data_IF_935926148321
#
_entry.id   IF_935926148321
#
_cell.length_a   1.000
_cell.length_b   1.000
_cell.length_c   1.000
_cell.angle_alpha   90.00
_cell.angle_beta   90.00
_cell.angle_gamma   90.00
#
_symmetry.space_group_name_H-M   'P 1'
#
loop_
_entity.id
_entity.type
_entity.pdbx_description
1 polymer ?
#
# COMPACT_ATOMS: atom_id res chain seq x y z
N UNK A 1 -39.86 -10.02 -13.76
CA UNK A 1 -38.73 -9.26 -14.24
C UNK A 1 -37.31 -8.84 -13.86
N UNK A 2 -36.40 -9.46 -13.88
CA UNK A 2 -35.02 -9.53 -13.49
C UNK A 2 -35.02 -7.49 -13.29
N UNK A 3 -34.94 -7.22 -12.48
CA UNK A 3 -34.97 -5.07 -12.92
C UNK A 3 -33.17 -5.20 -12.86
N UNK A 4 -32.48 -4.90 -14.10
CA UNK A 4 -31.06 -5.20 -14.32
C UNK A 4 -31.03 -3.33 -14.85
N UNK A 5 -30.27 -2.94 -14.45
CA UNK A 5 -30.00 -1.44 -14.65
C UNK A 5 -28.48 -1.27 -14.78
N UNK A 6 -28.21 -0.42 -16.24
CA UNK A 6 -26.56 -0.18 -16.26
C UNK A 6 -25.50 -0.19 -15.15
N UNK A 7 -24.85 -0.32 -14.56
CA UNK A 7 -23.68 -0.06 -13.49
C UNK A 7 -21.97 0.00 -14.03
N UNK A 8 -22.00 0.81 -12.99
CA UNK A 8 -19.65 0.59 -13.30
C UNK A 8 -19.07 -0.27 -12.28
N UNK A 9 -19.28 -1.20 -12.69
CA UNK A 9 -18.15 -1.98 -11.92
C UNK A 9 -17.21 -1.46 -11.44
N UNK A 10 -16.80 -0.94 -10.32
CA UNK A 10 -15.59 -0.52 -9.91
C UNK A 10 -13.78 -1.16 -10.13
N UNK A 11 -14.81 -2.52 -9.57
CA UNK A 11 -13.52 -3.90 -9.33
C UNK A 11 -12.82 -3.89 -10.85
N UNK A 12 -13.53 -3.99 -11.66
CA UNK A 12 -13.22 -5.07 -13.80
C UNK A 12 -13.20 -2.94 -14.31
N UNK A 13 -13.97 -1.94 -13.57
CA UNK A 13 -13.91 -0.96 -13.95
C UNK A 13 -14.58 -0.79 -15.51
N UNK A 14 -15.89 -1.50 -15.79
CA UNK A 14 -16.07 -1.81 -16.85
C UNK A 14 -18.20 -1.59 -16.57
N UNK A 15 -18.63 -1.28 -17.88
CA UNK A 15 -20.04 -0.87 -17.84
C UNK A 15 -20.85 -2.50 -17.53
N UNK A 16 -21.57 -2.69 -16.72
CA UNK A 16 -22.13 -3.98 -16.86
C UNK A 16 -23.49 -3.82 -16.53
N UNK A 17 -24.38 -4.67 -16.88
CA UNK A 17 -26.10 -4.62 -16.53
C UNK A 17 -25.96 -5.70 -14.89
N UNK A 18 -25.87 -5.08 -13.89
CA UNK A 18 -26.04 -5.19 -12.55
C UNK A 18 -27.78 -5.44 -13.05
N UNK A 19 -27.87 -6.73 -11.95
CA UNK A 19 -29.13 -6.99 -11.83
C UNK A 19 -29.46 -7.04 -10.00
N UNK A 20 -31.07 -6.20 -9.90
CA UNK A 20 -30.72 -5.41 -8.97
C UNK A 20 -31.20 -6.33 -7.53
N UNK A 21 -31.72 -7.70 -8.07
CA UNK A 21 -32.28 -8.46 -7.04
C UNK A 21 -30.94 -9.04 -6.03
N UNK A 22 -29.58 -8.89 -6.28
CA UNK A 22 -28.39 -8.86 -5.45
C UNK A 22 -28.25 -7.44 -4.93
N UNK A 23 -28.73 -6.52 -5.17
CA UNK A 23 -28.19 -5.02 -4.48
C UNK A 23 -28.88 -5.46 -2.62
N UNK A 24 -28.20 -5.57 -1.76
CA UNK A 24 -28.22 -5.48 -0.30
C UNK A 24 -27.79 -3.75 -0.02
N UNK A 25 -28.38 -3.38 0.85
CA UNK A 25 -28.77 -1.72 1.97
C UNK A 25 -26.95 -2.18 2.93
N UNK A 26 -26.51 -1.62 2.15
CA UNK A 26 -25.51 -1.33 2.72
C UNK A 26 -25.73 -0.27 4.48
N UNK A 27 -25.99 -0.93 5.20
CA UNK A 27 -26.37 0.19 6.47
C UNK A 27 -24.94 0.57 6.70
N UNK A 28 -25.60 2.21 6.52
CA UNK A 28 -25.02 3.57 6.92
C UNK A 28 -25.22 3.99 8.36
N UNK A 29 -24.94 2.90 9.51
CA UNK A 29 -25.32 3.64 10.38
C UNK A 29 -24.29 4.30 10.97
N UNK A 30 -23.90 5.53 10.48
CA UNK A 30 -23.55 7.02 10.41
C UNK A 30 -23.74 7.73 11.37
N UNK A 31 -24.81 7.12 12.15
CA UNK A 31 -25.62 7.98 13.83
C UNK A 31 -24.89 6.90 14.84
N UNK A 32 -24.12 5.68 14.56
CA UNK A 32 -23.80 5.08 15.71
C UNK A 32 -22.30 4.41 15.90
N UNK A 33 -21.82 5.14 15.11
CA UNK A 33 -20.00 5.20 15.52
C UNK A 33 -20.15 6.31 16.27
N UNK A 34 -20.14 5.82 17.65
CA UNK A 34 -19.95 6.42 18.88
C UNK A 34 -18.75 5.42 19.21
N UNK A 35 -17.69 6.20 18.96
CA UNK A 35 -16.03 5.99 19.66
C UNK A 35 -16.24 5.13 21.08
N UNK A 36 -16.72 3.92 21.01
CA UNK A 36 -16.93 3.16 22.44
C UNK A 36 -15.25 3.85 22.92
N UNK A 37 -15.05 4.12 23.89
CA UNK A 37 -13.65 3.61 24.48
C UNK A 37 -13.24 2.34 24.91
N UNK A 38 -12.01 1.64 24.17
CA UNK A 38 -11.38 0.76 24.92
C UNK A 38 -11.89 -0.72 24.33
N UNK A 39 -11.55 -1.86 23.82
CA UNK A 39 -11.36 -3.22 23.92
C UNK A 39 -12.73 -3.86 23.28
N UNK A 40 -13.30 -3.27 22.67
CA UNK A 40 -14.17 -4.40 21.28
C UNK A 40 -13.33 -4.65 20.29
N UNK A 41 -12.63 -5.70 20.40
CA UNK A 41 -12.15 -6.36 19.21
C UNK A 41 -13.03 -5.99 17.69
N UNK A 42 -12.50 -4.92 17.33
CA UNK A 42 -12.89 -4.68 15.64
C UNK A 42 -12.92 -5.67 14.84
N UNK A 43 -14.20 -6.21 15.07
CA UNK A 43 -13.87 -7.37 14.17
C UNK A 43 -14.40 -7.92 12.51
N UNK A 44 -14.35 -6.16 12.14
CA UNK A 44 -13.86 -6.35 10.63
C UNK A 44 -12.68 -6.20 9.67
N UNK A 45 -12.84 -6.27 8.53
CA UNK A 45 -11.20 -6.39 8.30
C UNK A 45 -9.82 -5.76 8.42
N UNK A 46 -10.36 -4.60 8.93
CA UNK A 46 -8.97 -3.61 9.44
C UNK A 46 -8.58 -3.61 10.58
N UNK A 47 -9.63 -4.19 11.55
CA UNK A 47 -9.09 -4.63 12.79
C UNK A 47 -8.46 -5.41 12.70
N UNK A 48 -8.52 -6.70 12.19
CA UNK A 48 -7.89 -7.75 11.97
C UNK A 48 -6.26 -7.36 11.23
N UNK A 49 -6.24 -6.18 10.59
CA UNK A 49 -4.80 -6.42 9.96
C UNK A 49 -3.79 -5.85 11.21
N UNK A 50 -2.69 -7.05 10.85
CA UNK A 50 -1.36 -6.86 11.94
C UNK A 50 -0.42 -5.60 11.31
N UNK A 51 -0.62 -4.39 11.55
CA UNK A 51 0.24 -3.08 11.18
C UNK A 51 0.68 -2.92 12.06
N UNK A 52 2.28 -1.76 11.95
CA UNK A 52 3.03 -1.13 12.71
C UNK A 52 2.34 -0.51 13.94
N UNK A 53 2.82 -0.29 14.91
CA UNK A 53 2.11 0.55 16.23
C UNK A 53 1.94 2.21 15.64
N UNK A 54 0.65 2.35 16.56
CA UNK A 54 0.23 3.94 16.11
C UNK A 54 -0.84 3.87 14.87
N UNK A 55 0.01 2.78 13.49
CA UNK A 55 -0.89 3.30 11.78
C UNK A 55 -2.44 2.89 12.06
N UNK A 56 -3.34 1.85 12.82
CA UNK A 56 -4.74 2.27 13.23
C UNK A 56 -4.79 3.45 13.68
N UNK A 57 -4.13 4.02 14.79
CA UNK A 57 -5.10 5.01 15.65
C UNK A 57 -5.17 6.38 14.79
N UNK A 58 -3.50 6.47 13.32
CA UNK A 58 -4.01 7.69 13.02
C UNK A 58 -4.55 7.36 11.82
N UNK A 59 -5.02 6.45 10.95
CA UNK A 59 -6.07 6.27 10.00
C UNK A 59 -7.62 6.54 10.54
N UNK A 60 -7.81 5.88 12.03
CA UNK A 60 -8.88 5.90 12.21
C UNK A 60 -9.33 7.29 13.04
N UNK A 61 -8.22 8.07 13.15
CA UNK A 61 -8.49 9.72 13.49
C UNK A 61 -8.59 10.57 12.24
N UNK A 62 -7.92 10.51 11.14
CA UNK A 62 -7.56 11.11 9.91
C UNK A 62 -9.36 10.88 9.23
N UNK A 63 -9.31 9.58 8.93
CA UNK A 63 -10.51 9.22 7.84
C UNK A 63 -12.07 9.83 8.04
N UNK A 64 -12.63 9.19 9.42
CA UNK A 64 -13.65 10.25 9.69
C UNK A 64 -13.49 11.32 10.03
N UNK A 65 -12.46 12.10 10.56
CA UNK A 65 -12.23 13.53 10.65
C UNK A 65 -12.61 13.82 9.35
N UNK A 66 -12.50 13.58 7.94
CA UNK A 66 -12.34 14.07 7.12
C UNK A 66 -13.62 13.66 6.18
N UNK A 67 -14.24 12.60 6.41
CA UNK A 67 -15.86 12.68 6.21
C UNK A 67 -16.54 13.31 6.86
N UNK A 68 -16.39 13.97 8.58
CA UNK A 68 -17.62 14.49 9.08
C UNK A 68 -17.27 16.13 8.57
N UNK A 69 -15.90 16.64 8.32
CA UNK A 69 -15.89 17.71 7.46
C UNK A 69 -16.39 17.95 6.63
N UNK A 70 -16.34 17.01 5.41
CA UNK A 70 -17.02 16.76 4.03
C UNK A 70 -18.72 16.91 4.27
N UNK A 71 -19.16 16.35 5.01
CA UNK A 71 -20.32 16.35 5.64
C UNK A 71 -21.03 17.53 6.02
N UNK A 72 -20.10 18.45 6.78
CA UNK A 72 -20.11 19.89 7.24
C UNK A 72 -20.13 21.08 6.27
N UNK A 73 -19.16 20.36 5.69
CA UNK A 73 -18.99 21.56 4.56
C UNK A 73 -20.47 21.39 3.14
N UNK A 74 -20.87 20.47 3.28
CA UNK A 74 -22.49 20.49 2.21
C UNK A 74 -23.51 21.19 3.33
N UNK A 75 -23.50 20.84 4.63
CA UNK A 75 -24.40 21.99 5.49
C UNK A 75 -24.07 23.25 5.92
N UNK A 76 -22.63 23.62 6.03
CA UNK A 76 -22.70 25.08 5.81
C UNK A 76 -21.51 25.63 4.95
N UNK A 77 -21.04 26.94 4.48
CA UNK A 77 -20.61 27.29 3.75
C UNK A 77 -19.55 28.17 4.69
N UNK A 78 -18.85 27.29 5.57
CA UNK A 78 -18.24 27.36 6.48
C UNK A 78 -16.84 27.19 5.80
N UNK A 79 -16.03 28.41 5.54
CA UNK A 79 -15.21 28.82 5.15
C UNK A 79 -13.77 28.68 6.30
N UNK A 80 -12.98 27.93 5.95
CA UNK A 80 -11.41 27.32 6.46
C UNK A 80 -10.40 28.27 5.83
N UNK A 81 -10.42 28.79 5.00
CA UNK A 81 -9.00 29.39 4.18
C UNK A 81 -9.47 30.71 3.73
N UNK A 82 -7.91 31.63 4.45
CA UNK A 82 -7.39 32.71 4.42
C UNK A 82 -7.87 33.59 3.51
N UNK A 83 -7.65 33.09 2.24
CA UNK A 83 -7.32 33.29 1.06
C UNK A 83 -8.65 33.18 0.32
N UNK A 84 -9.12 34.45 -0.22
CA UNK A 84 -10.62 33.88 -1.23
C UNK A 84 -9.86 34.03 -2.85
N UNK A 85 -10.44 32.86 -2.99
CA UNK A 85 -10.28 32.13 -4.90
C UNK A 85 -9.52 31.10 -5.22
N UNK A 86 -8.71 30.74 -4.44
CA UNK A 86 -7.79 29.24 -4.89
C UNK A 86 -8.60 28.14 -5.24
N UNK A 87 -9.29 27.75 -6.35
CA UNK A 87 -8.86 26.40 -7.15
C UNK A 87 -10.73 26.12 -7.36
N UNK A 88 -11.05 26.56 -8.25
CA UNK A 88 -12.05 25.84 -9.48
C UNK A 88 -11.27 25.55 -10.52
N UNK A 89 -11.65 24.19 -10.25
CA UNK A 89 -10.55 23.35 -11.38
C UNK A 89 -11.74 23.02 -12.34
N UNK A 90 -11.98 23.42 -13.65
CA UNK A 90 -12.92 22.96 -14.50
C UNK A 90 -12.52 21.66 -15.54
N UNK A 91 -12.81 20.46 -15.11
CA UNK A 91 -12.43 19.61 -15.97
C UNK A 91 -13.54 19.47 -17.19
N UNK A 92 -13.33 19.19 -18.70
CA UNK A 92 -13.99 19.05 -19.52
C UNK A 92 -13.59 17.48 -19.98
N UNK A 93 -14.62 16.69 -19.89
CA UNK A 93 -14.68 15.48 -20.42
C UNK A 93 -15.01 15.53 -21.91
N UNK A 94 -14.66 15.07 -23.03
CA UNK A 94 -14.79 14.78 -24.21
C UNK A 94 -14.78 13.31 -24.41
N UNK A 95 -16.50 12.18 -24.46
CA UNK A 95 -16.58 11.27 -24.89
C UNK A 95 -17.83 10.74 -26.17
N UNK A 96 -17.92 10.17 -27.10
CA UNK A 96 -18.89 9.78 -28.41
C UNK A 96 -19.83 10.81 -28.41
N UNK A 97 -18.76 11.98 -29.23
CA UNK A 97 -19.68 13.62 -29.27
C UNK A 97 -19.92 14.49 -28.60
N UNK A 98 -20.56 14.18 -26.68
CA UNK A 98 -20.84 14.64 -26.03
C UNK A 98 -19.69 15.47 -25.18
N UNK A 99 -19.59 16.62 -24.70
CA UNK A 99 -18.61 17.35 -23.83
C UNK A 99 -19.67 17.62 -22.61
N UNK A 100 -18.53 17.16 -21.81
CA UNK A 100 -18.81 17.64 -19.93
C UNK A 100 -18.27 18.63 -19.40
N UNK A 101 -18.83 19.09 -18.52
CA UNK A 101 -17.68 20.31 -17.82
C UNK A 101 -17.84 19.83 -16.50
N UNK A 102 -17.20 19.44 -15.92
CA UNK A 102 -17.36 18.96 -14.33
C UNK A 102 -16.47 20.40 -13.67
N UNK A 103 -17.31 21.59 -12.56
CA UNK A 103 -16.19 22.33 -11.76
C UNK A 103 -15.94 21.18 -10.08
N UNK A 104 -14.89 20.70 -10.20
CA UNK A 104 -13.85 20.44 -9.34
C UNK A 104 -14.08 22.23 -7.64
N UNK A 105 -15.19 21.65 -7.28
CA UNK A 105 -15.48 22.91 -5.71
C UNK A 105 -14.31 22.36 -5.24
N UNK A 106 -13.46 23.14 -4.11
CA UNK A 106 -12.65 23.43 -3.31
C UNK A 106 -13.45 23.04 -1.98
N UNK A 107 -14.33 21.61 -1.88
CA UNK A 107 -14.76 21.59 -0.95
C UNK A 107 -14.44 21.23 0.51
N UNK A 108 -13.28 21.45 1.09
CA UNK A 108 -12.37 20.96 1.79
C UNK A 108 -11.45 20.61 1.37
N UNK A 109 -10.03 20.50 2.39
CA UNK A 109 -8.74 19.67 1.63
C UNK A 109 -9.11 18.33 1.79
N UNK A 110 -8.33 18.05 0.62
CA UNK A 110 -8.42 16.34 0.45
C UNK A 110 -7.64 15.44 1.49
N UNK A 111 -7.93 14.45 2.14
CA UNK A 111 -6.93 13.24 2.58
C UNK A 111 -6.13 13.01 1.60
N UNK A 112 -5.04 12.70 2.22
CA UNK A 112 -3.84 12.11 1.32
C UNK A 112 -2.82 11.54 1.64
N UNK A 113 -3.04 10.07 1.77
CA UNK A 113 -2.35 9.29 2.67
C UNK A 113 -1.63 8.34 1.60
N UNK A 114 0.04 8.20 1.87
CA UNK A 114 0.86 7.74 1.39
C UNK A 114 1.10 6.56 2.00
N UNK A 115 1.27 4.74 1.88
CA UNK A 115 2.19 3.88 2.45
C UNK A 115 2.98 3.65 1.45
N UNK A 116 4.22 3.38 2.59
CA UNK A 116 5.37 2.99 1.77
C UNK A 116 6.00 2.37 2.46
N UNK A 117 7.26 1.48 1.78
CA UNK A 117 8.04 0.50 2.79
C UNK A 117 7.84 -0.67 1.93
N UNK A 118 8.47 -2.28 2.35
CA UNK A 118 8.71 -3.66 2.09
C UNK A 118 6.97 -3.97 1.50
N UNK A 119 7.73 -4.83 0.03
CA UNK A 119 6.32 -5.60 -0.69
C UNK A 119 5.77 -6.52 0.17
N UNK A 120 4.44 -6.72 -0.21
CA UNK A 120 3.82 -7.65 0.61
C UNK A 120 3.58 -7.23 2.11
N UNK A 121 3.62 -6.34 2.95
CA UNK A 121 3.32 -6.03 3.97
C UNK A 121 1.66 -5.63 4.51
N UNK A 122 1.03 -5.65 3.33
CA UNK A 122 -0.34 -5.19 4.00
C UNK A 122 -0.92 -3.47 3.80
N UNK A 123 0.13 -2.72 2.73
CA UNK A 123 0.07 -1.78 1.91
C UNK A 123 -1.37 -1.44 1.07
N UNK A 124 -1.54 -2.35 0.54
CA UNK A 124 -3.05 -2.26 -0.34
C UNK A 124 -3.74 -2.81 0.53
N UNK A 125 -4.09 -3.73 1.21
CA UNK A 125 -4.92 -3.88 2.63
C UNK A 125 -4.96 -3.45 3.19
N UNK A 126 -4.11 -2.59 3.77
CA UNK A 126 -4.73 -0.98 4.77
C UNK A 126 -6.08 -0.44 4.03
N UNK A 127 -5.13 0.30 2.48
CA UNK A 127 -6.89 0.82 2.59
C UNK A 127 -8.11 0.24 1.98
N UNK A 128 -7.94 -0.85 1.26
CA UNK A 128 -9.34 -2.04 1.07
C UNK A 128 -9.58 -2.38 2.65
N UNK A 129 -9.37 -2.49 3.80
CA UNK A 129 -10.11 -2.22 5.18
C UNK A 129 -10.20 -1.32 5.78
N UNK A 130 -9.72 0.19 5.32
CA UNK A 130 -10.29 1.36 5.43
C UNK A 130 -11.98 1.55 4.93
N UNK A 131 -11.67 1.28 3.86
CA UNK A 131 -13.18 1.28 2.48
C UNK A 131 -13.98 0.00 2.93
N UNK A 132 -13.76 -1.08 3.97
CA UNK A 132 -15.16 -1.64 4.44
C UNK A 132 -15.44 -0.89 5.43
N UNK A 133 -14.50 -0.65 6.36
CA UNK A 133 -14.95 0.17 7.72
C UNK A 133 -15.55 0.81 7.62
N UNK A 134 -15.33 2.01 6.95
CA UNK A 134 -16.21 3.25 6.48
C UNK A 134 -17.55 2.72 5.91
N UNK A 135 -17.89 1.69 4.88
CA UNK A 135 -18.97 0.93 4.41
C UNK A 135 -18.76 2.05 2.93
N UNK A 136 -17.40 2.61 2.61
CA UNK A 136 -16.76 3.50 1.39
C UNK A 136 -16.56 2.62 0.47
N UNK A 137 -17.15 2.74 -1.20
CA UNK A 137 -16.63 1.83 -2.22
C UNK A 137 -15.00 1.79 -2.67
N UNK A 138 -14.24 1.22 -2.75
CA UNK A 138 -13.18 1.57 -3.08
C UNK A 138 -12.95 1.58 -4.67
N UNK A 139 -12.08 2.88 -5.20
CA UNK A 139 -12.00 2.67 -6.59
C UNK A 139 -10.38 2.96 -6.62
N UNK A 140 -9.89 1.37 -7.27
CA UNK A 140 -8.49 1.12 -7.32
C UNK A 140 -7.83 1.51 -8.61
N UNK A 141 -7.08 2.06 -8.80
CA UNK A 141 -6.46 2.74 -10.14
C UNK A 141 -4.52 2.65 -10.29
N UNK A 142 -4.09 1.77 -11.27
CA UNK A 142 -2.94 1.21 -11.76
C UNK A 142 -2.68 2.02 -12.92
N UNK A 143 -1.02 1.63 -12.74
CA UNK A 143 -0.52 2.73 -14.38
C UNK A 143 -0.54 2.15 -15.64
N UNK A 144 -0.82 0.89 -15.55
CA UNK A 144 -1.36 0.55 -16.75
C UNK A 144 -2.07 0.62 -17.72
N UNK A 145 -3.44 1.47 -16.78
CA UNK A 145 -4.86 1.80 -17.40
C UNK A 145 -4.96 3.30 -17.84
N UNK A 146 -3.51 3.98 -18.09
CA UNK A 146 -3.56 5.62 -17.83
C UNK A 146 -2.66 6.13 -19.45
N UNK A 147 -3.02 5.38 -20.32
CA UNK A 147 -2.93 5.57 -21.45
C UNK A 147 -1.25 5.67 -21.64
N UNK A 148 -1.05 5.56 -22.92
CA UNK A 148 0.69 5.50 -23.26
C UNK A 148 1.38 7.05 -23.36
N UNK A 149 0.66 7.91 -23.49
CA UNK A 149 1.07 9.21 -23.89
C UNK A 149 0.32 10.12 -22.38
N UNK A 150 1.04 11.78 -22.40
CA UNK A 150 0.60 12.51 -21.26
C UNK A 150 -0.41 13.32 -21.17
N UNK A 151 -1.13 13.44 -21.94
CA UNK A 151 -2.34 13.73 -22.69
C UNK A 151 -3.96 12.84 -22.52
N UNK A 152 -3.57 11.25 -22.61
CA UNK A 152 -4.65 10.28 -22.43
C UNK A 152 -4.29 10.31 -20.91
N UNK A 153 -3.04 9.83 -20.49
CA UNK A 153 -2.64 9.89 -18.72
C UNK A 153 -3.05 11.07 -18.22
N UNK A 154 -3.08 12.44 -18.24
CA UNK A 154 -3.81 13.72 -17.30
C UNK A 154 -5.43 13.53 -18.03
N UNK A 155 -6.04 13.21 -18.39
CA UNK A 155 -7.52 13.11 -19.15
C UNK A 155 -7.84 11.99 -17.87
N UNK A 156 -7.59 10.59 -18.15
CA UNK A 156 -7.64 9.81 -17.67
C UNK A 156 -7.65 9.84 -16.11
N UNK A 157 -6.71 10.21 -15.50
CA UNK A 157 -6.57 10.68 -13.83
C UNK A 157 -7.25 11.51 -13.27
N UNK A 158 -7.94 12.00 -14.27
CA UNK A 158 -8.76 13.39 -13.98
C UNK A 158 -10.23 13.08 -14.11
N UNK A 159 -10.40 11.73 -14.98
CA UNK A 159 -11.69 11.23 -15.04
C UNK A 159 -11.85 10.66 -13.82
N UNK A 160 -11.18 9.69 -13.64
CA UNK A 160 -10.64 8.73 -12.26
C UNK A 160 -11.13 9.36 -11.16
N UNK A 161 -10.02 10.91 -10.57
CA UNK A 161 -10.33 11.41 -9.63
C UNK A 161 -11.99 12.02 -9.49
N UNK A 162 -12.18 12.85 -10.60
CA UNK A 162 -13.84 13.50 -10.98
C UNK A 162 -14.52 11.95 -10.13
N UNK A 163 -15.02 10.88 -10.95
CA UNK A 163 -15.77 9.77 -10.96
C UNK A 163 -15.39 9.49 -9.11
N UNK A 164 -14.20 9.59 -8.49
CA UNK A 164 -13.99 8.88 -7.26
C UNK A 164 -14.83 9.89 -6.18
N UNK A 165 -14.66 10.96 -6.47
CA UNK A 165 -15.26 12.12 -5.88
C UNK A 165 -16.89 12.15 -5.55
N UNK A 166 -17.23 11.80 -7.14
CA UNK A 166 -18.89 12.06 -7.60
C UNK A 166 -19.43 10.63 -6.70
N UNK A 167 -18.73 9.31 -6.84
CA UNK A 167 -19.30 8.55 -6.10
C UNK A 167 -19.05 8.21 -4.32
N UNK A 168 -18.65 9.03 -3.92
CA UNK A 168 -17.93 9.22 -2.48
C UNK A 168 -16.78 8.19 -1.80
N UNK A 169 -16.24 7.87 -3.08
CA UNK A 169 -14.98 6.45 -2.76
C UNK A 169 -13.80 6.81 -2.06
N UNK A 170 -13.34 6.44 -1.36
CA UNK A 170 -11.60 6.05 -0.96
C UNK A 170 -11.11 5.71 -2.69
N UNK A 171 -9.83 6.67 -2.89
CA UNK A 171 -9.40 6.28 -4.01
C UNK A 171 -8.19 5.41 -3.80
N UNK A 172 -7.62 4.43 -4.33
CA UNK A 172 -5.95 3.89 -4.26
C UNK A 172 -5.54 4.08 -5.66
N UNK A 173 -4.20 4.84 -5.32
CA UNK A 173 -3.79 4.39 -6.37
C UNK A 173 -2.56 3.59 -5.65
N UNK A 174 -2.05 2.35 -6.61
CA UNK A 174 -1.17 1.32 -6.39
C UNK A 174 -0.05 1.63 -7.34
N UNK A 175 1.27 1.02 -6.20
CA UNK A 175 2.58 1.51 -7.48
C UNK A 175 2.73 2.88 -7.62
N UNK A 176 2.39 4.05 -6.85
CA UNK A 176 2.32 5.29 -7.43
C UNK A 176 3.98 5.79 -7.96
N UNK A 177 5.21 4.78 -7.48
CA UNK A 177 6.30 5.03 -7.81
C UNK A 177 6.51 5.65 -9.38
N UNK A 178 5.23 4.17 -9.88
CA UNK A 178 5.60 4.51 -11.69
C UNK A 178 5.49 5.71 -12.08
N UNK A 179 3.98 6.52 -11.40
CA UNK A 179 3.35 7.54 -12.05
C UNK A 179 4.76 8.91 -11.70
N UNK A 180 5.65 8.64 -11.09
CA UNK A 180 6.94 10.14 -11.00
C UNK A 180 7.52 10.00 -12.23
N UNK A 181 7.50 9.44 -13.76
CA UNK A 181 7.74 9.81 -14.73
C UNK A 181 7.14 10.49 -15.50
N UNK A 182 5.65 11.07 -14.53
CA UNK A 182 4.47 12.10 -15.20
C UNK A 182 4.59 13.29 -13.96
N UNK A 183 5.47 13.03 -13.08
CA UNK A 183 5.17 13.69 -11.62
C UNK A 183 4.78 14.91 -11.68
N UNK A 184 4.73 16.20 -13.14
CA UNK A 184 4.34 17.63 -12.85
C UNK A 184 2.39 17.45 -12.81
N UNK A 185 2.12 16.66 -13.66
CA UNK A 185 0.76 16.49 -13.93
C UNK A 185 0.19 15.63 -12.68
N UNK A 186 0.98 14.68 -11.81
CA UNK A 186 0.56 14.24 -11.20
C UNK A 186 0.20 14.87 -9.75
N UNK A 187 1.10 15.73 -9.38
CA UNK A 187 1.21 16.23 -8.24
C UNK A 187 0.37 17.94 -8.75
N UNK A 188 0.07 18.15 -9.70
CA UNK A 188 -0.90 19.62 -9.65
C UNK A 188 -2.56 18.46 -9.81
N UNK A 189 -3.00 17.35 -10.01
CA UNK A 189 -4.08 16.74 -9.83
C UNK A 189 -4.52 16.55 -8.33
N UNK A 190 -2.79 15.94 -8.27
CA UNK A 190 -3.02 16.07 -6.20
C UNK A 190 -4.04 17.33 -5.19
N UNK A 191 -3.05 18.44 -5.59
CA UNK A 191 -3.74 19.31 -5.47
C UNK A 191 -5.12 19.97 -5.17
N UNK A 192 -5.56 19.19 -6.37
CA UNK A 192 -7.39 19.31 -6.43
C UNK A 192 -8.27 18.87 -5.77
N UNK A 193 -7.66 17.47 -5.23
CA UNK A 193 -7.87 16.19 -5.07
C UNK A 193 -8.70 16.45 -3.44
N UNK A 194 -10.48 16.58 -3.52
CA UNK A 194 -11.18 17.00 -2.22
C UNK A 194 -11.60 15.49 -2.09
N UNK A 195 -11.52 14.57 -2.29
CA UNK A 195 -11.81 13.18 -1.40
C UNK A 195 -10.60 12.41 -0.40
N UNK A 196 -10.11 11.38 -0.22
CA UNK A 196 -9.75 10.63 0.31
C UNK A 196 -8.78 9.50 -0.43
N UNK A 197 -7.61 9.82 -0.93
CA UNK A 197 -6.61 9.13 -1.69
C UNK A 197 -5.48 8.24 -1.01
N UNK A 198 -5.56 7.13 -0.66
CA UNK A 198 -4.30 6.22 -0.81
C UNK A 198 -3.47 5.94 -1.63
N UNK A 199 -2.13 6.67 -1.51
CA UNK A 199 -0.79 6.35 -2.71
C UNK A 199 -0.45 4.85 -1.78
N UNK A 200 -0.03 4.14 -2.40
CA UNK A 200 0.99 2.97 -2.58
C UNK A 200 2.25 2.96 -3.04
N UNK A 201 3.85 3.16 -2.54
CA UNK A 201 4.48 2.66 -3.10
C UNK A 201 5.81 1.60 -2.76
N UNK A 202 6.80 0.77 -3.12
CA UNK A 202 8.09 0.27 -2.52
C UNK A 202 9.02 1.00 -3.09
N UNK A 203 8.94 2.65 -3.44
CA UNK A 203 10.24 3.08 -3.94
C UNK A 203 10.12 4.24 -3.13
N UNK A 204 10.32 4.77 -1.90
CA UNK A 204 9.97 5.87 -1.15
C UNK A 204 11.49 6.93 -1.79
N UNK A 205 12.78 6.38 -2.29
CA UNK A 205 13.39 7.11 -2.72
C UNK A 205 13.40 7.65 -4.30
N UNK A 206 12.19 7.79 -4.85
CA UNK A 206 11.83 8.21 -5.88
C UNK A 206 11.03 9.82 -5.62
N UNK A 207 11.06 9.76 -4.48
CA UNK A 207 10.18 10.77 -4.14
C UNK A 207 10.90 12.37 -3.59
N UNK A 208 10.33 12.97 -3.48
CA UNK A 208 10.98 14.77 -3.33
C UNK A 208 10.24 15.31 -2.20
N UNK A 209 10.96 16.73 -1.66
CA UNK A 209 10.24 17.72 -1.50
C UNK A 209 8.66 18.23 -1.58
N UNK A 210 8.47 18.24 -2.97
CA UNK A 210 7.76 19.03 -3.92
C UNK A 210 6.10 17.68 -3.37
N UNK A 211 6.56 16.18 -3.70
CA UNK A 211 5.56 15.53 -3.50
C UNK A 211 5.20 15.38 -2.13
N UNK A 212 5.74 15.21 -1.34
CA UNK A 212 5.93 15.44 0.30
C UNK A 212 5.07 16.61 0.86
N UNK A 213 5.22 17.32 0.40
CA UNK A 213 4.37 19.03 0.61
C UNK A 213 2.91 18.52 0.54
N UNK A 214 2.26 17.64 -0.21
CA UNK A 214 1.26 17.33 -0.60
C UNK A 214 0.45 15.57 0.06
N UNK A 215 1.40 15.28 0.41
CA UNK A 215 1.05 14.10 1.22
C UNK A 215 0.51 14.33 3.18
N UNK A 216 -0.23 14.40 3.35
CA UNK A 216 -0.98 14.44 4.82
C UNK A 216 -0.65 13.57 5.90
N UNK A 217 -0.38 12.21 5.31
CA UNK A 217 0.21 11.36 6.34
C UNK A 217 1.49 10.88 5.71
N UNK A 218 2.34 10.24 5.75
CA UNK A 218 3.25 8.98 5.26
C UNK A 218 3.56 8.14 6.92
N UNK A 219 3.10 6.63 6.37
CA UNK A 219 2.80 5.68 6.89
C UNK A 219 3.78 4.39 6.61
N UNK A 220 4.75 4.42 7.25
CA UNK A 220 5.96 3.29 6.48
C UNK A 220 5.52 2.00 7.00
N UNK A 221 5.94 0.89 6.22
CA UNK A 221 5.79 -0.56 6.46
C UNK A 221 7.06 -1.22 6.36
N UNK A 222 7.95 -1.42 7.18
CA UNK A 222 8.83 -1.77 7.30
C UNK A 222 8.84 -3.37 7.23
N UNK A 223 9.77 -4.41 6.86
CA UNK A 223 9.31 -5.62 6.91
C UNK A 223 9.05 -6.30 8.16
N UNK A 224 8.65 -7.42 7.92
CA UNK A 224 7.84 -8.25 9.06
C UNK A 224 9.11 -8.70 9.88
N UNK A 225 8.72 -8.35 11.29
CA UNK A 225 9.45 -8.55 12.65
C UNK A 225 9.07 -9.85 13.15
N UNK A 226 9.97 -10.81 13.88
CA UNK A 226 9.54 -12.36 13.81
C UNK A 226 8.18 -12.20 14.75
N UNK A 227 7.96 -10.87 16.01
CA UNK A 227 6.51 -11.10 16.47
C UNK A 227 5.27 -10.82 15.65
N UNK A 228 5.55 -9.87 14.89
CA UNK A 228 4.92 -9.67 13.71
C UNK A 228 4.13 -10.91 12.82
N UNK A 229 5.73 -11.81 12.33
CA UNK A 229 5.43 -12.68 11.44
C UNK A 229 4.59 -14.09 12.24
N UNK A 230 4.58 -13.96 13.55
CA UNK A 230 4.21 -15.03 14.35
C UNK A 230 2.36 -14.53 14.18
N UNK A 231 2.09 -13.17 14.37
CA UNK A 231 0.70 -12.54 14.44
C UNK A 231 -0.03 -12.65 13.25
N UNK A 232 1.30 -12.52 11.93
CA UNK A 232 0.37 -12.87 10.30
C UNK A 232 -0.12 -14.45 10.32
N UNK A 233 0.98 -15.46 11.18
CA UNK A 233 0.73 -16.64 10.95
C UNK A 233 -0.76 -17.33 11.58
N UNK A 234 -1.11 -16.81 12.84
CA UNK A 234 -2.19 -16.88 13.63
C UNK A 234 -3.35 -16.33 13.03
N UNK A 235 -3.46 -15.14 12.41
CA UNK A 235 -4.26 -14.33 11.75
C UNK A 235 -4.49 -15.30 10.52
N UNK A 236 -3.95 -15.87 9.65
CA UNK A 236 -4.00 -16.95 8.33
C UNK A 236 -5.03 -18.30 9.12
N UNK A 237 -3.96 -18.94 10.19
CA UNK A 237 -4.55 -20.27 10.47
C UNK A 237 -6.14 -19.80 11.41
N UNK A 238 -6.38 -18.53 12.71
CA UNK A 238 -7.76 -18.54 12.40
C UNK A 238 -8.58 -17.98 11.25
N UNK A 239 -8.19 -17.62 10.30
CA UNK A 239 -9.30 -17.02 8.93
C UNK A 239 -9.72 -18.52 8.37
N UNK A 240 -8.69 -19.58 8.52
CA UNK A 240 -8.83 -21.09 7.74
C UNK A 240 -9.91 -21.76 9.11
N UNK A 241 -9.73 -21.58 10.43
CA UNK A 241 -10.46 -22.45 11.22
C UNK A 241 -12.38 -21.88 10.97
N UNK A 242 -12.06 -20.17 11.21
CA UNK A 242 -13.39 -19.49 10.60
C UNK A 242 -14.07 -19.91 8.99
N UNK A 243 -13.66 -20.67 8.43
CA UNK A 243 -14.18 -20.58 6.86
C UNK A 243 -14.30 -21.96 7.16
N UNK A 244 -13.86 -22.82 7.66
CA UNK A 244 -14.33 -24.14 8.06
C UNK A 244 -15.72 -24.59 8.72
N UNK A 245 -15.80 -23.43 9.75
CA UNK A 245 -17.17 -23.45 10.68
C UNK A 245 -17.61 -22.46 9.81
N UNK A 246 -18.00 -21.63 8.99
CA UNK A 246 -18.92 -21.18 8.11
C UNK A 246 -19.28 -21.80 7.78
N UNK A 247 -19.03 -23.47 7.39
CA UNK A 247 -19.47 -24.41 6.59
C UNK A 247 -20.24 -25.15 6.76
N UNK A 248 -19.96 -25.51 8.54
CA UNK A 248 -20.13 -26.32 9.26
C UNK A 248 -19.21 -27.54 9.37
N UNK A 249 -18.12 -27.37 8.78
CA UNK A 249 -16.74 -28.35 8.77
C UNK A 249 -16.11 -28.24 9.61
N UNK A 250 -15.22 -29.30 10.01
CA UNK A 250 -14.12 -29.32 11.08
C UNK A 250 -12.68 -29.10 10.75
N UNK A 251 -11.67 -28.86 11.18
CA UNK A 251 -10.59 -28.97 10.77
C UNK A 251 -9.81 -29.47 12.01
N UNK A 252 -8.79 -30.32 12.06
CA UNK A 252 -7.29 -29.98 13.49
C UNK A 252 -5.84 -29.38 12.53
N UNK A 253 -5.83 -28.21 13.47
CA UNK A 253 -4.70 -27.86 13.04
C UNK A 253 -3.51 -27.86 14.43
N UNK A 254 -2.37 -27.81 13.92
CA UNK A 254 -1.36 -28.47 14.81
C UNK A 254 -0.47 -27.04 14.68
N UNK A 255 -1.54 -26.01 15.65
CA UNK A 255 -0.98 -24.68 15.46
C UNK A 255 0.17 -24.42 16.18
N UNK A 256 0.32 -24.50 17.45
CA UNK A 256 1.87 -24.55 18.17
C UNK A 256 3.08 -24.50 17.26
N UNK A 257 2.59 -26.44 16.72
CA UNK A 257 3.77 -26.36 15.83
C UNK A 257 4.35 -25.93 14.54
N UNK A 258 3.33 -25.18 13.98
CA UNK A 258 3.38 -24.34 12.78
C UNK A 258 4.06 -23.15 13.47
N UNK A 259 3.70 -22.46 14.11
CA UNK A 259 4.34 -21.42 14.84
C UNK A 259 5.68 -21.08 14.89
N UNK A 260 5.61 -22.40 15.96
CA UNK A 260 7.31 -23.34 16.40
C UNK A 260 8.06 -22.87 15.49
N UNK A 261 7.92 -23.41 14.15
CA UNK A 261 8.71 -23.60 12.80
C UNK A 261 8.55 -22.29 12.00
N UNK A 262 7.71 -21.40 12.28
CA UNK A 262 7.43 -20.16 11.54
C UNK A 262 8.32 -19.25 12.47
N UNK A 263 8.77 -19.36 13.37
CA UNK A 263 9.53 -18.42 14.17
C UNK A 263 11.03 -18.75 13.58
N UNK A 264 11.37 -20.37 14.16
CA UNK A 264 12.58 -20.83 13.18
C UNK A 264 13.01 -20.40 12.33
N UNK A 265 12.38 -20.61 11.07
CA UNK A 265 12.10 -20.03 10.04
C UNK A 265 12.83 -18.43 9.92
N UNK A 266 11.93 -17.67 10.07
CA UNK A 266 12.12 -16.33 10.29
C UNK A 266 13.83 -16.04 11.23
N UNK A 267 14.27 -16.61 12.18
CA UNK A 267 15.53 -16.83 12.85
C UNK A 267 16.66 -17.63 12.07
N UNK A 268 16.28 -18.45 11.49
CA UNK A 268 17.82 -19.32 10.55
C UNK A 268 17.58 -19.10 9.14
N UNK A 269 16.74 -18.09 8.73
CA UNK A 269 16.72 -17.70 7.13
C UNK A 269 16.30 -16.07 7.14
N UNK A 270 17.50 -15.31 7.23
CA UNK A 270 17.41 -13.83 7.01
C UNK A 270 17.61 -13.49 5.75
N UNK A 271 17.85 -13.86 5.06
CA UNK A 271 18.14 -13.76 3.65
C UNK A 271 16.50 -14.43 2.92
N UNK A 272 16.08 -14.99 3.52
CA UNK A 272 14.59 -15.57 2.77
C UNK A 272 13.36 -15.63 3.86
N UNK A 273 13.32 -14.91 4.82
CA UNK A 273 11.53 -13.99 5.53
C UNK A 273 10.78 -13.83 4.41
N UNK A 274 9.76 -14.53 5.31
CA UNK A 274 8.39 -14.09 4.35
C UNK A 274 7.79 -12.86 5.02
N UNK A 275 7.23 -12.35 3.62
CA UNK A 275 6.65 -11.22 3.85
C UNK A 275 4.83 -11.57 4.18
N UNK A 276 3.97 -10.87 4.25
CA UNK A 276 2.21 -11.33 4.62
C UNK A 276 1.69 -11.79 3.36
N UNK A 277 1.71 -11.28 2.45
CA UNK A 277 2.13 -12.39 1.14
C UNK A 277 2.10 -13.58 0.57
N UNK A 278 3.38 -13.44 1.13
CA UNK A 278 4.29 -15.30 1.43
C UNK A 278 3.63 -15.84 2.18
N UNK A 279 3.50 -15.28 3.16
CA UNK A 279 2.86 -16.35 4.67
C UNK A 279 1.57 -17.00 4.40
N UNK A 280 1.16 -16.17 3.65
CA UNK A 280 -0.71 -16.23 3.33
C UNK A 280 -0.50 -17.78 2.12
N UNK A 281 0.18 -17.06 1.02
CA UNK A 281 0.48 -18.70 0.23
C UNK A 281 0.64 -19.78 0.75
N UNK A 282 2.33 -19.60 1.51
CA UNK A 282 2.61 -20.86 2.59
C UNK A 282 1.16 -21.57 3.53
N UNK A 283 0.60 -20.71 3.84
CA UNK A 283 -0.54 -21.18 4.55
C UNK A 283 -2.07 -22.05 3.81
N UNK A 284 -2.25 -21.40 2.51
CA UNK A 284 -2.97 -22.02 1.74
C UNK A 284 -2.02 -22.88 0.89
N UNK A 285 -1.03 -23.19 0.32
CA UNK A 285 -0.80 -24.27 -0.11
C UNK A 285 -0.66 -25.58 0.74
N UNK A 286 0.14 -25.12 1.90
CA UNK A 286 -0.38 -26.20 3.01
C UNK A 286 -1.28 -27.07 3.36
N UNK A 287 -2.52 -25.96 3.57
CA UNK A 287 -4.33 -26.52 3.29
C UNK A 287 -4.17 -27.10 2.32
N UNK A 288 -4.06 -26.71 1.29
CA UNK A 288 -4.38 -27.29 0.13
C UNK A 288 -3.74 -28.64 -0.10
N UNK A 289 -2.46 -29.25 0.07
CA UNK A 289 -1.83 -30.27 0.89
C UNK A 289 -2.42 -31.04 1.31
N UNK A 290 -2.81 -30.88 2.43
CA UNK A 290 -3.90 -31.48 3.87
C UNK A 290 -4.87 -31.56 2.98
N UNK A 291 -5.84 -30.68 2.83
CA UNK A 291 -7.17 -30.89 1.82
C UNK A 291 -7.46 -32.39 0.64
N UNK A 292 -5.87 -32.17 -0.35
CA UNK A 292 -5.76 -33.03 -1.05
C UNK A 292 -5.42 -34.60 -0.24
N UNK A 293 -4.02 -34.66 0.84
CA UNK A 293 -4.17 -36.29 1.61
C UNK A 293 -5.26 -36.50 2.31
N UNK A 294 -6.46 -35.72 2.63
CA UNK A 294 -7.37 -36.06 3.05
C UNK A 294 -8.48 -36.67 2.11
N UNK A 295 -8.37 -36.79 0.81
CA UNK A 295 -9.34 -37.22 -0.29
C UNK A 295 -9.09 -38.79 -0.11
N UNK A 296 -10.44 -39.48 -0.09
CA UNK A 296 -10.59 -40.88 -0.50
C UNK A 296 -10.03 -41.36 -1.79
N UNK A 297 -9.26 -42.39 -1.71
CA UNK A 297 -8.71 -43.33 -2.35
C UNK A 297 -9.49 -43.30 -3.74
N UNK A 298 -9.23 -43.03 -4.91
CA UNK A 298 -10.12 -42.86 -5.75
C UNK A 298 -10.72 -41.32 -6.46
N UNK A 299 -10.64 -40.25 -5.34
CA UNK A 299 -11.32 -39.26 -5.57
C UNK A 299 -10.56 -38.05 -5.93
N UNK A 300 -9.10 -38.19 -6.09
CA UNK A 300 -8.02 -37.25 -5.50
C UNK A 300 -7.74 -36.40 -7.14
N UNK A 301 -8.49 -36.41 -8.01
CA UNK A 301 -8.91 -35.85 -9.16
C UNK A 301 -10.09 -35.22 -9.25
N UNK A 302 -11.33 -35.87 -8.47
CA UNK A 302 -12.69 -35.15 -8.87
C UNK A 302 -12.92 -34.01 -8.12
N UNK A 303 -13.11 -33.19 -9.05
CA UNK A 303 -13.74 -31.62 -8.56
C UNK A 303 -14.72 -31.49 -8.01
N UNK A 304 -15.39 -32.09 -8.36
CA UNK A 304 -16.74 -32.51 -7.62
C UNK A 304 -17.03 -32.93 -6.22
N UNK A 305 -16.21 -33.42 -5.44
CA UNK A 305 -16.39 -34.19 -4.52
C UNK A 305 -16.27 -33.00 -3.31
N UNK A 306 -17.31 -32.76 -2.82
CA UNK A 306 -17.39 -31.84 -1.60
C UNK A 306 -18.17 -32.93 -0.19
N UNK A 307 -17.33 -33.75 -0.10
CA UNK A 307 -17.50 -34.74 0.91
C UNK A 307 -17.06 -34.14 2.25
N UNK A 308 -18.52 -34.05 3.04
CA UNK A 308 -18.42 -32.44 4.12
C UNK A 308 -18.03 -33.21 5.65
N UNK A 309 -17.80 -34.44 5.83
CA UNK A 309 -17.38 -35.51 6.64
C UNK A 309 -15.94 -35.09 6.80
N UNK A 310 -15.24 -34.69 5.61
CA UNK A 310 -13.68 -35.04 5.55
C UNK A 310 -12.96 -34.46 6.96
N UNK A 311 -12.25 -35.15 7.45
CA UNK A 311 -11.48 -34.87 8.60
C UNK A 311 -9.75 -34.67 8.06
N UNK A 312 -10.39 -33.32 7.69
CA UNK A 312 -8.83 -32.40 7.55
C UNK A 312 -7.92 -32.13 9.00
N UNK A 313 -6.64 -32.19 8.56
CA UNK A 313 -5.48 -32.50 9.43
C UNK A 313 -4.22 -31.25 8.60
N UNK A 314 -4.12 -30.39 9.29
CA UNK A 314 -3.21 -29.25 9.39
C UNK A 314 -1.96 -29.51 9.90
N UNK A 315 -1.03 -30.30 9.61
CA UNK A 315 0.56 -30.38 10.53
C UNK A 315 1.39 -30.14 9.93
N UNK A 316 2.22 -29.75 10.85
CA UNK A 316 3.87 -29.17 10.07
C UNK A 316 4.33 -29.72 9.39
N UNK A 317 3.85 -30.83 8.56
CA UNK A 317 4.90 -31.33 8.03
C UNK A 317 4.49 -30.59 6.20
N UNK A 318 3.17 -30.43 6.21
CA UNK A 318 3.28 -29.78 4.78
C UNK A 318 3.62 -28.27 4.82
N UNK A 319 3.81 -27.63 6.15
CA UNK A 319 4.42 -26.07 6.36
C UNK A 319 6.14 -26.88 5.56
N UNK A 320 6.56 -27.18 6.13
CA UNK A 320 7.81 -28.05 5.65
C UNK A 320 8.26 -28.28 4.27
N UNK A 321 7.06 -29.05 3.90
CA UNK A 321 6.98 -28.69 2.27
C UNK A 321 7.12 -28.09 1.38
N UNK A 322 6.94 -27.26 1.79
CA UNK A 322 6.46 -26.01 1.38
C UNK A 322 7.12 -24.90 1.45
N UNK A 323 8.03 -24.60 2.83
CA UNK A 323 9.14 -23.50 2.80
C UNK A 323 10.33 -24.73 2.06
N UNK A 324 10.92 -26.07 2.27
CA UNK A 324 11.68 -26.38 1.46
C UNK A 324 11.48 -26.02 -0.01
N UNK A 325 10.32 -26.32 -0.65
CA UNK A 325 10.48 -25.83 -2.07
C UNK A 325 10.98 -24.50 -2.39
N UNK A 326 10.26 -23.43 -1.77
CA UNK A 326 10.10 -22.04 -1.71
C UNK A 326 11.77 -21.74 -1.24
N UNK A 327 12.65 -22.56 -0.05
CA UNK A 327 13.99 -22.25 -0.47
C UNK A 327 14.65 -22.24 -1.30
N UNK A 328 14.65 -23.72 -1.87
CA UNK A 328 15.20 -23.90 -2.73
C UNK A 328 14.59 -23.20 -4.64
N UNK A 329 14.05 -22.75 -4.41
CA UNK A 329 13.51 -21.17 -5.28
C UNK A 329 14.28 -19.75 -4.99
N UNK A 330 14.56 -19.85 -4.05
CA UNK A 330 15.41 -18.52 -3.55
C UNK A 330 16.82 -18.97 -3.95
N UNK A 331 17.00 -20.03 -3.58
CA UNK A 331 18.53 -20.44 -4.32
C UNK A 331 18.99 -20.54 -5.57
N UNK A 332 17.62 -20.73 -6.23
CA UNK A 332 17.80 -20.46 -7.87
C UNK A 332 17.99 -19.31 -8.25
N UNK A 333 17.04 -18.48 -7.46
CA UNK A 333 17.01 -16.98 -7.99
C UNK A 333 18.23 -16.02 -7.12
N UNK A 334 18.80 -16.39 -6.36
CA UNK A 334 20.32 -15.99 -6.12
C UNK A 334 21.60 -16.88 -6.68
N UNK A 335 21.25 -17.56 -7.03
CA UNK A 335 22.71 -18.21 -8.53
C UNK A 335 22.17 -17.23 -9.62
N UNK A 336 20.31 -17.16 -10.30
CA UNK A 336 20.69 -16.84 -11.73
C UNK A 336 20.97 -14.88 -11.14
N UNK A 337 20.84 -14.81 -10.28
CA UNK A 337 20.79 -13.10 -9.96
C UNK A 337 22.26 -12.50 -9.42
N UNK A 338 23.21 -13.22 -8.91
CA UNK A 338 24.39 -13.13 -8.08
C UNK A 338 23.79 -12.41 -6.38
N UNK A 339 22.72 -12.16 -6.37
CA UNK A 339 22.67 -11.66 -5.09
C UNK A 339 21.13 -11.94 -4.19
N UNK A 340 20.79 -12.14 -3.32
CA UNK A 340 19.18 -12.27 -3.04
C UNK A 340 18.51 -10.73 -2.76
N UNK A 341 17.23 -11.31 -2.70
CA UNK A 341 16.52 -10.43 -2.48
C UNK A 341 16.65 -8.97 -2.01
N UNK A 342 17.02 -8.83 -1.08
CA UNK A 342 17.52 -7.82 0.09
C UNK A 342 18.90 -7.04 -0.77
N UNK A 343 19.92 -7.59 -1.48
CA UNK A 343 20.61 -7.27 -1.92
C UNK A 343 20.30 -6.66 -3.45
N UNK A 344 19.88 -7.14 -4.12
CA UNK A 344 18.84 -7.00 -5.59
C UNK A 344 17.99 -4.96 -5.12
N UNK A 345 17.26 -5.65 -3.94
CA UNK A 345 16.62 -4.21 -3.29
C UNK A 345 17.44 -2.93 -3.15
N UNK A 346 18.59 -3.18 -2.53
CA UNK A 346 19.25 -2.51 -2.07
C UNK A 346 20.42 -1.87 -3.19
N UNK A 347 20.41 -2.43 -4.10
CA UNK A 347 21.18 -2.34 -5.13
C UNK A 347 20.13 -1.10 -6.27
N UNK A 348 18.93 -1.64 -6.51
CA UNK A 348 17.69 -0.76 -7.28
C UNK A 348 17.24 0.24 -6.62
N UNK A 349 18.04 0.78 -5.53
CA UNK A 349 17.67 1.84 -4.60
C UNK A 349 16.47 1.92 -4.13
N UNK A 350 15.20 0.57 -3.87
CA UNK A 350 14.53 0.00 -3.24
C UNK A 350 14.26 0.56 -1.58
N UNK A 351 16.10 0.25 -1.43
CA UNK A 351 16.10 0.19 0.37
C UNK A 351 17.44 1.13 1.06
N UNK A 352 17.52 2.14 0.11
CA UNK A 352 18.27 3.31 0.51
C UNK A 352 17.92 3.61 1.90
N UNK A 353 16.73 4.03 2.49
CA UNK A 353 16.08 4.80 3.16
C UNK A 353 15.98 4.12 4.61
N UNK A 354 15.50 2.41 4.39
CA UNK A 354 15.52 1.60 5.23
C UNK A 354 16.14 1.18 6.03
N UNK A 355 17.80 1.30 5.02
CA UNK A 355 19.54 1.39 5.33
C UNK A 355 19.73 2.63 6.67
N UNK A 356 18.90 3.86 6.37
CA UNK A 356 19.51 4.97 6.93
C UNK A 356 18.42 4.76 8.25
N UNK A 357 17.17 4.56 8.07
CA UNK A 357 16.15 4.12 9.57
C UNK A 357 16.74 3.62 10.33
N UNK A 358 16.91 2.40 9.76
CA UNK A 358 17.53 1.54 10.84
C UNK A 358 18.99 1.67 11.59
N UNK A 359 19.96 2.46 10.76
CA UNK A 359 21.04 3.48 11.41
C UNK A 359 20.61 4.51 12.21
N UNK A 360 19.45 5.32 12.03
CA UNK A 360 18.78 6.13 12.93
C UNK A 360 18.23 5.66 14.59
N UNK A 361 17.63 4.42 13.83
CA UNK A 361 16.52 4.06 15.23
C UNK A 361 18.33 3.34 15.70
N UNK A 362 19.25 2.93 16.01
CA UNK A 362 20.52 2.38 16.29
C UNK A 362 21.38 3.23 17.22
N UNK A 363 20.70 4.92 16.59
CA UNK A 363 21.88 5.83 16.99
C UNK A 363 20.98 6.14 18.49
N UNK A 364 19.45 6.27 18.31
CA UNK A 364 18.48 6.94 19.67
C UNK A 364 18.88 5.73 20.69
N UNK A 365 19.32 4.69 20.67
CA UNK A 365 19.01 3.58 21.47
C UNK A 365 20.72 4.04 22.16
N UNK A 366 21.92 4.72 21.94
CA UNK A 366 23.27 4.46 21.57
C UNK A 366 23.72 6.22 22.54
N UNK A 367 22.06 6.88 22.92
CA UNK A 367 22.72 8.40 23.66
C UNK A 367 22.59 8.47 25.46
N UNK A 368 21.88 7.58 25.44
CA UNK A 368 21.93 7.39 27.53
C UNK A 368 22.65 6.05 28.05
N UNK A 369 23.82 6.83 28.09
CA UNK A 369 24.93 6.18 29.17
C UNK A 369 25.81 7.22 29.17
N UNK A 370 25.96 8.04 29.99
CA UNK A 370 27.48 8.24 31.03
C UNK A 370 27.96 9.63 29.87
N UNK A 371 27.99 10.71 30.03
CA UNK A 371 29.22 11.59 30.74
C UNK A 371 28.97 12.69 30.54
N UNK A 372 29.43 13.66 32.23
CA UNK A 372 29.01 14.61 32.50
C UNK A 372 29.33 16.01 32.14
N UNK A 373 28.79 16.81 32.65
CA UNK A 373 29.34 18.16 32.24
C UNK A 373 30.66 18.85 32.49
N UNK A 374 30.84 19.26 31.07
CA UNK A 374 31.81 20.36 30.69
C UNK A 374 31.44 21.74 29.81
N UNK A 375 31.38 22.54 30.48
CA UNK A 375 31.32 24.21 30.20
C UNK A 375 31.54 24.36 28.82
N UNK A 376 31.08 25.71 28.25
CA UNK A 376 31.28 26.18 27.30
C UNK A 376 31.64 27.49 27.07
N UNK A 377 32.85 27.03 26.65
CA UNK A 377 34.16 28.45 26.86
C UNK A 377 33.74 28.86 25.44
N UNK A 378 33.29 30.46 25.48
CA UNK A 378 33.25 31.35 24.56
C UNK A 378 34.62 31.83 24.52
N UNK A 379 35.65 32.26 23.10
CA UNK A 379 36.94 33.37 23.01
C UNK A 379 35.97 34.57 22.12
N UNK A 380 36.60 35.72 22.24
CA UNK A 380 36.00 36.98 22.51
C UNK A 380 36.09 38.09 21.39
N UNK A 381 35.79 38.27 20.42
CA UNK A 381 35.50 39.35 19.67
C UNK A 381 36.38 40.37 19.56
N UNK A 382 37.22 40.81 18.23
CA UNK A 382 37.82 41.48 17.67
C UNK A 382 37.83 42.11 16.38
N UNK A 383 38.03 43.32 16.29
CA UNK A 383 37.12 44.36 15.24
C UNK A 383 37.68 44.49 13.99
N UNK A 384 37.18 45.44 13.07
CA UNK A 384 37.67 46.43 12.17
C UNK A 384 37.91 46.40 10.65
N UNK A 385 37.04 46.32 9.93
CA UNK A 385 37.14 47.23 8.36
C UNK A 385 38.19 46.97 7.02
N UNK A 386 38.25 47.38 6.52
CA UNK A 386 37.66 46.70 4.88
C UNK A 386 38.29 47.42 3.76
N UNK A 387 38.43 46.27 2.59
CA UNK A 387 39.39 46.82 1.24
C UNK A 387 38.79 46.05 0.02
N UNK A 388 38.09 46.74 -0.75
CA UNK A 388 38.06 46.79 -2.20
C UNK A 388 38.20 45.49 -2.98
N UNK A 389 38.03 45.44 -4.42
CA UNK A 389 37.26 44.40 -5.39
C UNK A 389 38.65 44.66 -6.38
N UNK A 390 38.89 43.29 -7.46
CA UNK A 390 39.30 43.84 -8.68
C UNK A 390 40.00 42.31 -9.34
N UNK A 391 39.45 41.86 -10.41
CA UNK A 391 40.32 41.37 -11.42
C UNK A 391 39.72 39.63 -11.82
N UNK A 392 39.68 39.28 -12.95
CA UNK A 392 39.55 38.59 -13.75
C UNK A 392 41.08 37.75 -13.99
N UNK A 393 40.79 36.52 -14.39
CA UNK A 393 41.24 35.37 -15.48
C UNK A 393 41.07 34.13 -15.41
N UNK A 394 40.78 33.69 -16.87
CA UNK A 394 40.95 32.55 -17.69
C UNK A 394 41.95 31.33 -16.93
N UNK A 395 41.34 30.32 -17.20
CA UNK A 395 42.31 28.77 -17.71
C UNK A 395 40.93 27.89 -18.48
N UNK A 396 41.35 28.07 -19.79
CA UNK A 396 40.49 26.96 -20.27
C UNK A 396 41.39 25.64 -20.68
N UNK A 397 40.67 24.73 -20.58
CA UNK A 397 40.96 23.46 -21.20
C UNK A 397 39.59 21.96 -22.06
N UNK A 398 39.58 22.37 -22.74
CA UNK A 398 39.68 21.07 -23.83
C UNK A 398 39.26 19.51 -23.09
N UNK A 399 38.10 18.79 -23.61
CA UNK A 399 38.16 17.34 -23.53
C UNK A 399 36.48 16.88 -24.49
N UNK A 400 36.79 16.58 -25.97
CA UNK A 400 35.66 15.83 -26.23
C UNK A 400 36.07 14.17 -26.20
N UNK A 401 34.82 13.82 -26.65
CA UNK A 401 34.30 12.37 -27.26
C UNK A 401 33.75 11.60 -26.18
N UNK A 402 32.91 10.48 -26.38
CA UNK A 402 32.09 10.22 -27.65
C UNK A 402 30.90 8.98 -26.98
N UNK A 403 29.76 9.53 -27.78
CA UNK A 403 28.88 8.31 -27.57
C UNK A 403 29.32 6.60 -28.83
N UNK A 404 28.85 6.27 -27.93
CA UNK A 404 28.43 4.60 -29.52
C UNK A 404 26.84 4.46 -28.93
N UNK A 405 26.14 4.66 -30.05
CA UNK A 405 25.13 4.04 -30.68
C UNK A 405 25.65 2.72 -31.47
N UNK A 406 25.09 2.14 -30.59
CA UNK A 406 24.89 0.19 -31.76
C UNK A 406 23.78 -0.46 -31.54
N UNK A 407 22.48 0.20 -32.73
CA UNK A 407 21.64 -0.87 -32.60
C UNK A 407 22.13 -2.07 -33.75
N UNK A 408 21.34 -3.20 -33.51
CA UNK A 408 21.48 -4.41 -34.28
C UNK A 408 20.37 -5.47 -34.04
N UNK A 409 18.75 -5.56 -34.67
CA UNK A 409 18.24 -6.57 -34.74
C UNK A 409 19.00 -7.61 -35.61
N UNK A 410 18.47 -8.81 -34.80
CA UNK A 410 17.89 -10.07 -36.13
C UNK A 410 17.17 -11.22 -35.05
N UNK A 411 16.45 -11.51 -36.30
CA UNK A 411 15.28 -12.08 -35.57
C UNK A 411 15.47 -13.83 -35.79
N UNK A 412 14.32 -14.66 -35.68
CA UNK A 412 14.46 -16.24 -35.96
C UNK A 412 15.64 -17.20 -34.77
N UNK A 413 14.78 -18.43 -34.26
CA UNK A 413 13.81 -18.86 -34.29
C UNK A 413 13.33 -19.33 -33.25
#
# INVERSE_FOLDING_TARGET
MSYKVPGFVLRDRTWAWLDLEYLSVVVSSAEDATPSDHDEEDQGAFGQLVLPGGHKDMVLSLVPQHFRNKYRAHAKDEQTDIVRGKGKLLISLSHGGYSWSYVLMNSGKGLIILLHGAPGVGKTTTAEGVAERFKKPLFQITCGNLGSNAADFEAALQTNFALANKWDCVLLVDEADVFLAERRLFLRVLEYYAGILFLTTNRIGDFDEAFASRIHMSLQYPQLTEISTIKVFKLNLRLIKNRYASRNRKIKIDEDEILQTAGAHWRNEPEARWNGRQIRNVCQTALALAEYEAQPKGAKFDLNVDNEDRKVHLTVSYLNKVTQAYLDFMKYLKAVHGTDAGGRARENGLRALESMAAAFANKDVNVNRGDGLAAWNVPPQGSASPGNPHHWSNVSGYGQAAYPQDTRFCNTK
#
